data_IF_025117196764
#
_entry.id   IF_025117196764
#
_cell.length_a   1.000
_cell.length_b   1.000
_cell.length_c   1.000
_cell.angle_alpha   90.00
_cell.angle_beta   90.00
_cell.angle_gamma   90.00
#
_symmetry.space_group_name_H-M   'P 1'
#
loop_
_entity.id
_entity.type
_entity.pdbx_description
1 polymer ?
#
# COMPACT_ATOMS: atom_id res chain seq x y z
N UNK A 1 62.00 47.46 8.62
CA UNK A 1 60.97 46.87 9.51
C UNK A 1 59.92 47.01 8.56
N UNK A 2 60.09 45.62 7.61
CA UNK A 2 58.61 45.22 7.67
C UNK A 2 57.73 44.39 8.20
N UNK A 3 56.62 44.86 8.32
CA UNK A 3 55.64 44.29 9.07
C UNK A 3 54.56 43.25 8.36
N UNK A 4 54.50 41.74 8.25
CA UNK A 4 54.33 41.08 7.71
C UNK A 4 52.43 40.88 8.90
N UNK A 5 51.13 41.28 7.97
CA UNK A 5 49.98 41.42 8.84
C UNK A 5 49.90 39.62 8.14
N UNK A 6 49.85 38.85 9.23
CA UNK A 6 48.93 37.25 8.61
C UNK A 6 47.18 37.87 9.34
N UNK A 7 46.70 37.31 8.00
CA UNK A 7 45.19 37.11 7.82
C UNK A 7 44.76 35.72 8.09
N UNK A 8 44.60 35.31 9.64
CA UNK A 8 44.16 34.00 9.75
C UNK A 8 42.77 34.10 9.73
N UNK A 9 42.21 33.51 8.50
CA UNK A 9 40.71 33.14 7.91
C UNK A 9 40.60 32.11 8.69
N UNK A 10 39.32 32.26 9.76
CA UNK A 10 38.74 31.50 10.55
C UNK A 10 37.86 30.98 9.85
N UNK A 11 37.49 29.68 9.29
CA UNK A 11 36.43 29.54 8.58
C UNK A 11 35.46 28.61 9.80
N UNK A 12 34.60 29.41 9.82
CA UNK A 12 33.18 28.91 10.67
C UNK A 12 32.69 27.65 9.78
N UNK A 13 33.29 26.43 10.12
CA UNK A 13 31.89 25.78 9.58
C UNK A 13 30.77 25.56 10.59
N UNK A 14 29.86 26.23 9.75
CA UNK A 14 28.41 25.87 10.11
C UNK A 14 28.18 24.37 9.27
N UNK A 15 28.27 23.39 10.64
CA UNK A 15 27.47 22.65 10.60
C UNK A 15 26.46 22.93 10.52
N UNK A 16 25.20 23.11 9.05
CA UNK A 16 23.85 22.67 9.04
C UNK A 16 23.44 21.32 10.02
N UNK A 17 23.25 21.22 10.82
CA UNK A 17 22.37 20.72 11.80
C UNK A 17 20.79 20.48 10.99
N UNK A 18 20.68 19.80 9.90
CA UNK A 18 19.56 19.16 9.28
C UNK A 18 18.32 19.71 10.64
N UNK A 19 17.77 20.18 10.92
CA UNK A 19 16.67 20.05 12.19
C UNK A 19 15.55 19.08 11.71
N UNK A 20 15.89 17.71 11.86
CA UNK A 20 14.63 17.06 12.58
C UNK A 20 13.82 17.72 12.47
N UNK A 21 12.58 18.28 11.66
CA UNK A 21 11.63 19.06 12.11
C UNK A 21 10.38 17.94 12.37
N UNK A 22 10.56 17.28 13.95
CA UNK A 22 9.85 16.85 14.51
C UNK A 22 8.38 17.42 14.39
N UNK A 23 7.41 16.76 13.91
CA UNK A 23 5.81 17.47 13.74
C UNK A 23 5.78 18.04 15.56
N UNK A 24 5.55 19.51 15.86
CA UNK A 24 5.53 19.88 17.34
C UNK A 24 4.18 19.88 17.24
N UNK A 25 3.44 18.85 17.08
CA UNK A 25 1.98 18.79 16.94
C UNK A 25 1.42 17.45 17.09
N UNK A 26 1.23 16.85 18.58
CA UNK A 26 1.07 15.94 18.92
C UNK A 26 -0.28 15.35 17.93
N UNK A 27 -0.48 13.96 18.02
CA UNK A 27 -1.61 13.35 17.27
C UNK A 27 -2.66 13.86 18.25
N UNK A 28 -4.39 14.22 17.50
CA UNK A 28 -5.24 13.89 18.26
C UNK A 28 -5.47 13.02 19.24
N UNK A 29 -5.76 12.95 20.84
CA UNK A 29 -5.95 11.56 21.24
C UNK A 29 -7.49 11.01 21.02
N UNK A 30 -7.32 9.68 20.90
CA UNK A 30 -8.64 9.37 20.74
C UNK A 30 -10.05 9.75 21.49
N UNK A 31 -9.93 10.20 23.01
CA UNK A 31 -10.75 10.73 23.83
C UNK A 31 -11.28 11.95 22.86
N UNK A 32 -10.80 12.71 22.62
CA UNK A 32 -10.98 14.00 22.12
C UNK A 32 -12.11 13.35 21.34
N UNK A 33 -11.62 12.84 20.28
CA UNK A 33 -12.02 12.48 18.95
C UNK A 33 -13.85 11.48 19.04
N UNK A 34 -13.50 10.76 19.98
CA UNK A 34 -14.50 10.30 20.83
C UNK A 34 -15.80 11.26 21.25
N UNK A 35 -15.08 12.14 21.84
CA UNK A 35 -16.27 13.45 22.68
C UNK A 35 -16.89 14.59 21.60
N UNK A 36 -16.12 14.94 20.38
CA UNK A 36 -16.67 15.37 19.47
C UNK A 36 -17.67 14.62 18.54
N UNK A 37 -17.55 13.16 18.92
CA UNK A 37 -18.58 12.38 18.15
C UNK A 37 -19.62 11.99 18.65
N UNK A 38 -19.41 12.12 20.25
CA UNK A 38 -20.64 11.62 21.17
C UNK A 38 -21.37 13.09 21.02
N UNK A 39 -20.40 13.96 21.13
CA UNK A 39 -21.24 16.03 20.80
C UNK A 39 -22.61 15.87 19.30
N UNK A 40 -22.05 15.54 18.27
CA UNK A 40 -22.63 15.54 16.94
C UNK A 40 -23.90 14.19 17.38
N UNK A 41 -23.54 12.92 17.60
CA UNK A 41 -24.91 12.88 18.15
C UNK A 41 -25.73 12.93 19.16
N UNK A 42 -25.29 13.90 20.12
CA UNK A 42 -26.33 14.73 21.04
C UNK A 42 -27.22 16.13 19.83
N UNK A 43 -26.15 16.74 19.55
CA UNK A 43 -26.50 17.55 18.13
C UNK A 43 -27.79 16.83 17.35
N UNK A 44 -27.46 15.83 16.53
CA UNK A 44 -27.98 15.22 16.18
C UNK A 44 -30.22 14.81 16.52
N UNK A 45 -29.60 14.50 17.50
CA UNK A 45 -30.54 14.20 18.61
C UNK A 45 -31.84 14.77 19.17
N UNK A 46 -31.23 16.04 19.08
CA UNK A 46 -32.07 17.51 19.66
C UNK A 46 -32.18 18.20 18.55
N UNK A 47 -31.96 17.85 16.84
CA UNK A 47 -32.22 18.64 16.02
C UNK A 47 -33.33 19.04 15.63
N UNK A 48 -34.01 20.04 15.48
CA UNK A 48 -35.49 20.21 15.41
C UNK A 48 -35.82 19.28 13.76
N UNK A 49 -34.89 19.28 13.09
CA UNK A 49 -35.25 18.21 12.12
C UNK A 49 -34.52 16.73 12.15
N UNK A 50 -34.68 16.38 13.52
CA UNK A 50 -34.63 14.86 13.63
C UNK A 50 -35.54 14.08 12.90
N UNK A 51 -36.55 14.37 12.71
CA UNK A 51 -37.71 13.49 12.42
C UNK A 51 -38.14 13.56 10.92
N UNK A 52 -37.32 14.41 10.22
CA UNK A 52 -37.01 14.56 8.58
C UNK A 52 -35.95 13.47 8.40
N UNK A 53 -36.34 12.30 7.36
CA UNK A 53 -35.81 11.02 7.16
C UNK A 53 -35.42 11.74 5.72
N UNK A 54 -34.27 12.12 5.35
CA UNK A 54 -33.30 12.25 4.15
C UNK A 54 -33.24 11.25 3.41
N UNK A 55 -33.48 11.70 1.75
CA UNK A 55 -33.25 10.54 1.04
C UNK A 55 -31.68 10.87 0.37
N UNK A 56 -30.91 10.04 0.06
CA UNK A 56 -29.89 10.33 -0.48
C UNK A 56 -30.39 9.73 -2.47
N UNK A 57 -30.80 10.83 -3.21
CA UNK A 57 -30.70 11.02 -4.14
C UNK A 57 -29.84 10.92 -5.46
N UNK A 58 -28.35 10.93 -5.08
CA UNK A 58 -27.60 10.42 -5.90
C UNK A 58 -26.06 11.70 -5.43
N UNK A 59 -25.07 11.57 -6.35
CA UNK A 59 -24.95 10.36 -6.98
C UNK A 59 -24.87 9.22 -6.41
N UNK A 60 -25.14 7.86 -6.90
CA UNK A 60 -25.52 6.34 -6.12
C UNK A 60 -24.26 5.31 -6.59
N UNK A 61 -23.09 6.48 -6.86
CA UNK A 61 -21.68 5.90 -6.77
C UNK A 61 -20.91 5.71 -5.49
N UNK A 62 -20.44 4.56 -5.40
CA UNK A 62 -19.81 4.26 -4.17
C UNK A 62 -18.39 5.07 -4.23
N UNK A 63 -17.83 5.76 -3.39
CA UNK A 63 -16.48 6.37 -3.78
C UNK A 63 -15.28 5.70 -2.65
N UNK A 64 -14.26 5.97 -3.67
CA UNK A 64 -13.06 5.30 -2.71
C UNK A 64 -12.36 4.21 -3.06
N UNK A 65 -11.31 3.78 -3.13
CA UNK A 65 -11.05 2.24 -3.44
C UNK A 65 -11.46 1.31 -2.87
N UNK A 66 -11.71 -0.14 -3.45
CA UNK A 66 -12.16 -1.07 -2.94
C UNK A 66 -11.15 -1.64 -2.27
N UNK A 67 -10.93 -1.39 -0.63
CA UNK A 67 -10.09 -2.34 0.07
C UNK A 67 -9.92 -3.99 0.01
N UNK A 68 -11.40 -3.93 0.40
CA UNK A 68 -11.65 -5.74 0.48
C UNK A 68 -12.86 -5.89 0.05
N UNK A 69 -13.23 -7.59 -0.33
CA UNK A 69 -14.31 -7.83 -0.66
C UNK A 69 -14.01 -9.35 0.07
N UNK A 70 -15.58 -9.45 1.10
CA UNK A 70 -15.79 -11.15 1.47
C UNK A 70 -17.05 -11.29 0.98
N UNK A 71 -17.14 -12.39 0.15
CA UNK A 71 -17.98 -13.61 -0.59
C UNK A 71 -17.96 -14.57 0.36
N UNK A 72 -19.65 -14.66 0.40
CA UNK A 72 -20.51 -15.93 0.95
C UNK A 72 -20.00 -16.89 0.28
N UNK A 73 -19.67 -17.90 0.77
CA UNK A 73 -18.69 -19.17 0.18
C UNK A 73 -20.09 -20.66 0.24
N UNK A 74 -21.60 -20.05 0.26
CA UNK A 74 -22.60 -20.64 -0.12
C UNK A 74 -23.25 -20.14 -1.23
N UNK A 75 -23.49 -18.70 -1.01
CA UNK A 75 -24.16 -17.84 -1.89
C UNK A 75 -23.26 -16.68 -2.60
N UNK A 76 -22.54 -16.56 -3.85
CA UNK A 76 -21.49 -15.76 -4.63
C UNK A 76 -22.42 -14.55 -4.72
N UNK A 77 -23.88 -14.42 -4.65
CA UNK A 77 -24.22 -13.29 -5.00
C UNK A 77 -24.08 -12.36 -3.47
N UNK A 78 -24.50 -12.94 -2.62
CA UNK A 78 -24.40 -12.45 -1.41
C UNK A 78 -22.92 -11.50 -0.87
N UNK A 79 -22.45 -10.45 -0.74
CA UNK A 79 -20.43 -10.31 -0.15
C UNK A 79 -21.19 -8.79 -0.33
N UNK A 80 -19.61 -8.56 0.46
CA UNK A 80 -19.72 -7.56 1.25
C UNK A 80 -18.15 -6.48 0.33
N UNK A 81 -18.40 -5.33 0.47
CA UNK A 81 -17.17 -4.71 -0.26
C UNK A 81 -17.07 -3.49 1.02
N UNK A 82 -15.74 -2.89 1.25
CA UNK A 82 -15.51 -1.94 2.12
C UNK A 82 -14.57 -1.10 1.22
N UNK A 83 -14.59 0.09 1.30
CA UNK A 83 -13.93 0.84 0.47
C UNK A 83 -13.21 1.92 1.85
N UNK A 84 -11.83 2.25 1.17
CA UNK A 84 -11.07 3.04 2.25
C UNK A 84 -11.43 4.39 2.70
N UNK A 85 -12.27 5.24 2.09
CA UNK A 85 -12.69 5.96 2.22
C UNK A 85 -14.50 6.66 1.66
N UNK A 86 -15.62 4.96 1.36
CA UNK A 86 -16.57 5.23 1.48
C UNK A 86 -17.54 4.03 2.15
N UNK A 87 -17.34 3.54 3.57
CA UNK A 87 -17.97 2.70 4.09
C UNK A 87 -17.72 0.92 3.83
N UNK A 88 -18.40 0.40 4.40
CA UNK A 88 -18.89 -1.11 3.92
C UNK A 88 -20.53 -1.16 3.57
N UNK A 89 -20.76 -1.82 2.47
CA UNK A 89 -21.29 -1.74 1.30
C UNK A 89 -21.62 -3.68 1.25
N UNK A 90 -23.07 -3.84 1.40
CA UNK A 90 -23.42 -4.87 1.30
C UNK A 90 -24.09 -5.62 0.29
N UNK A 91 -24.02 -6.14 -0.28
CA UNK A 91 -25.34 -6.53 -1.82
C UNK A 91 -26.01 -8.56 -1.21
N UNK A 92 -26.95 -8.49 -2.14
CA UNK A 92 -27.36 -10.08 -1.70
C UNK A 92 -28.20 -10.05 -2.93
N UNK A 93 -27.79 -9.60 -4.36
CA UNK A 93 -28.53 -9.73 -5.84
C UNK A 93 -27.45 -9.73 -6.66
N UNK A 94 -25.85 -9.98 -6.70
CA UNK A 94 -24.87 -10.00 -7.47
C UNK A 94 -24.37 -8.53 -7.48
N UNK A 95 -24.45 -7.89 -7.11
CA UNK A 95 -24.29 -6.53 -7.13
C UNK A 95 -25.18 -5.28 -8.25
N UNK A 96 -26.51 -6.08 -8.49
CA UNK A 96 -27.66 -4.76 -8.48
C UNK A 96 -27.99 -4.05 -7.99
N UNK A 97 -27.58 -3.95 -6.77
CA UNK A 97 -28.04 -3.12 -5.98
C UNK A 97 -27.29 -2.92 -4.22
N UNK A 98 -26.83 -2.00 -3.81
CA UNK A 98 -26.03 -2.52 -2.40
C UNK A 98 -27.10 -1.16 -1.63
N UNK A 99 -26.76 -2.06 -0.26
CA UNK A 99 -26.91 -1.09 1.03
C UNK A 99 -25.66 -0.61 1.70
N UNK A 100 -25.61 0.82 2.17
CA UNK A 100 -24.33 0.86 3.06
C UNK A 100 -24.90 0.29 3.93
N UNK A 101 -24.16 0.11 5.20
CA UNK A 101 -23.97 -0.61 6.30
C UNK A 101 -23.14 -0.33 7.70
N UNK A 102 -22.17 1.10 7.29
CA UNK A 102 -21.81 1.67 8.32
C UNK A 102 -21.31 2.83 8.63
N UNK A 103 -22.32 3.59 7.81
CA UNK A 103 -22.16 5.19 7.75
C UNK A 103 -22.34 5.94 9.02
N UNK A 104 -22.85 4.94 9.97
CA UNK A 104 -23.43 5.73 11.23
C UNK A 104 -22.21 5.66 12.08
N UNK A 105 -20.65 5.30 11.47
CA UNK A 105 -20.11 5.25 12.76
C UNK A 105 -19.30 6.62 12.42
N UNK A 106 -18.10 6.62 13.81
CA UNK A 106 -17.25 7.52 13.69
C UNK A 106 -15.66 7.37 13.05
N UNK A 107 -15.71 6.34 12.42
CA UNK A 107 -14.80 6.41 11.02
C UNK A 107 -15.71 5.87 10.13
N UNK A 108 -15.62 6.56 8.64
CA UNK A 108 -16.43 5.66 7.22
C UNK A 108 -14.75 4.53 6.88
N UNK A 109 -13.91 5.17 6.82
CA UNK A 109 -12.81 4.27 6.17
C UNK A 109 -12.17 3.70 6.42
N UNK A 110 -12.33 2.20 5.72
CA UNK A 110 -12.38 0.98 6.37
C UNK A 110 -10.84 0.35 5.37
N UNK A 111 -10.13 -0.16 6.48
CA UNK A 111 -8.60 -0.72 6.44
C UNK A 111 -8.79 -2.38 5.96
N UNK A 112 -9.53 -2.94 6.08
CA UNK A 112 -9.59 -4.11 6.56
C UNK A 112 -11.36 -4.58 7.15
N UNK A 113 -11.62 -6.28 6.55
CA UNK A 113 -13.15 -6.83 7.50
C UNK A 113 -12.90 -8.01 7.46
N UNK A 114 -13.83 -8.90 7.75
CA UNK A 114 -13.82 -10.51 7.78
C UNK A 114 -15.49 -10.64 8.23
N UNK A 115 -16.07 -11.36 7.70
CA UNK A 115 -17.34 -11.98 7.64
C UNK A 115 -17.29 -13.36 8.37
N UNK A 116 -17.63 -13.78 9.63
CA UNK A 116 -18.15 -15.15 10.16
C UNK A 116 -19.22 -15.57 9.23
N UNK A 117 -18.81 -16.52 7.95
CA UNK A 117 -19.95 -16.64 6.97
C UNK A 117 -20.73 -18.30 7.68
N UNK A 118 -20.05 -18.53 8.80
CA UNK A 118 -20.82 -19.75 9.86
C UNK A 118 -21.95 -18.70 10.89
N UNK A 119 -21.82 -17.97 10.65
CA UNK A 119 -23.05 -16.59 11.16
C UNK A 119 -22.44 -15.43 10.50
N UNK A 120 -22.92 -15.77 9.18
CA UNK A 120 -23.22 -14.23 8.39
C UNK A 120 -23.52 -13.27 8.97
N UNK A 121 -23.96 -12.68 9.93
CA UNK A 121 -24.29 -11.86 10.65
C UNK A 121 -23.81 -11.03 11.65
N UNK A 122 -22.47 -11.85 11.48
CA UNK A 122 -21.17 -11.39 12.84
C UNK A 122 -20.01 -10.64 11.75
N UNK A 123 -19.92 -9.36 11.73
CA UNK A 123 -18.87 -8.82 11.26
C UNK A 123 -18.06 -7.84 11.55
N UNK A 124 -16.77 -8.42 11.65
CA UNK A 124 -15.61 -7.48 12.07
C UNK A 124 -14.67 -6.25 11.26
N UNK A 125 -15.27 -5.13 11.52
CA UNK A 125 -14.48 -4.05 10.71
C UNK A 125 -13.51 -3.11 11.38
N UNK A 126 -11.82 -3.61 10.80
CA UNK A 126 -10.82 -2.35 11.01
C UNK A 126 -10.77 -1.23 10.46
N UNK A 127 -10.87 -0.27 10.98
CA UNK A 127 -10.60 0.92 10.39
C UNK A 127 -9.60 1.58 9.97
N UNK A 128 -9.84 3.01 8.97
CA UNK A 128 -8.80 3.51 8.55
C UNK A 128 -7.83 2.63 7.55
N UNK A 129 -7.58 3.28 6.35
CA UNK A 129 -7.17 3.00 5.12
C UNK A 129 -5.96 1.98 5.28
N UNK A 130 -5.49 1.17 5.03
CA UNK A 130 -4.04 0.43 4.78
C UNK A 130 -3.27 0.69 3.71
N UNK A 131 -3.47 1.69 2.80
CA UNK A 131 -2.26 2.25 2.51
C UNK A 131 -1.69 3.33 2.69
N UNK A 132 -1.03 3.82 2.53
CA UNK A 132 0.31 5.23 2.90
C UNK A 132 0.11 6.32 1.65
N UNK A 133 -1.31 6.60 1.50
CA UNK A 133 -0.96 8.15 0.69
C UNK A 133 -1.41 9.29 1.78
N UNK A 134 -1.04 10.02 0.78
CA UNK A 134 -1.06 11.71 1.38
C UNK A 134 -2.85 11.62 2.11
N UNK A 135 -3.41 10.91 1.65
CA UNK A 135 -4.88 11.11 1.75
C UNK A 135 -5.80 9.85 2.23
N UNK A 136 -4.39 9.66 2.98
CA UNK A 136 -5.15 8.23 3.73
C UNK A 136 -5.94 8.82 5.37
N UNK A 137 -6.91 8.57 5.28
CA UNK A 137 -7.63 8.40 6.68
C UNK A 137 -7.78 7.82 7.44
N UNK A 138 -7.11 8.49 9.02
CA UNK A 138 -7.27 7.40 10.14
C UNK A 138 -8.45 7.27 10.46
N UNK A 139 -8.79 5.67 11.17
CA UNK A 139 -9.41 5.19 11.72
C UNK A 139 -9.79 5.54 13.23
N UNK A 140 -10.75 4.71 13.76
CA UNK A 140 -10.66 4.38 15.05
C UNK A 140 -10.62 2.94 15.94
N UNK A 141 -9.70 2.06 15.30
CA UNK A 141 -10.32 0.67 15.68
C UNK A 141 -10.50 -0.25 14.91
N UNK A 142 -11.47 -0.75 16.28
CA UNK A 142 -12.22 -1.87 15.52
C UNK A 142 -13.74 -1.96 16.17
N UNK A 143 -14.53 -2.41 14.95
CA UNK A 143 -16.00 -2.29 15.01
C UNK A 143 -16.74 -3.77 15.00
N UNK A 144 -17.59 -4.36 15.83
CA UNK A 144 -18.22 -5.55 15.59
C UNK A 144 -20.10 -5.09 15.15
N UNK A 145 -20.37 -5.81 14.22
CA UNK A 145 -21.94 -6.20 14.31
C UNK A 145 -22.21 -7.94 14.66
N UNK A 146 -23.06 -7.93 15.08
CA UNK A 146 -23.65 -9.25 15.38
C UNK A 146 -25.23 -9.37 14.33
N UNK A 147 -25.60 -8.60 13.42
CA UNK A 147 -27.01 -8.28 13.23
C UNK A 147 -27.00 -7.96 11.32
N UNK A 148 -26.03 -8.59 11.06
CA UNK A 148 -25.72 -8.36 9.27
C UNK A 148 -24.98 -6.82 9.04
N UNK A 149 -24.57 -5.78 9.95
CA UNK A 149 -24.39 -4.71 9.74
C UNK A 149 -26.02 -3.28 10.37
N UNK A 150 -26.63 -3.80 10.83
CA UNK A 150 -27.30 -2.79 11.41
C UNK A 150 -27.21 -1.72 12.75
N UNK A 151 -25.96 -2.58 13.37
CA UNK A 151 -25.71 -1.76 14.87
C UNK A 151 -24.60 -2.38 15.02
N UNK A 152 -23.35 -1.75 15.54
CA UNK A 152 -22.37 -1.84 15.75
C UNK A 152 -21.59 -1.17 16.92
N UNK A 153 -20.89 -2.00 17.67
CA UNK A 153 -19.93 -1.78 18.97
C UNK A 153 -18.75 -1.88 18.63
N UNK A 154 -18.25 -0.70 18.83
CA UNK A 154 -16.75 -0.38 18.84
C UNK A 154 -15.69 -1.51 20.19
N UNK A 155 -14.88 -2.04 19.66
CA UNK A 155 -14.47 -3.18 20.11
C UNK A 155 -12.52 -2.48 20.61
N UNK A 156 -12.27 -1.26 20.71
CA UNK A 156 -11.07 -0.92 20.96
C UNK A 156 -10.54 -1.02 19.82
N UNK A 157 -8.57 -0.95 20.19
CA UNK A 157 -7.50 -0.67 19.21
C UNK A 157 -7.54 0.67 19.04
N UNK A 158 -7.98 1.85 19.24
CA UNK A 158 -8.44 2.89 19.15
C UNK A 158 -7.49 3.89 18.24
N UNK A 159 -5.75 3.69 18.75
CA UNK A 159 -4.66 4.37 18.96
C UNK A 159 -4.17 3.57 18.01
N UNK A 160 -4.64 2.52 16.75
CA UNK A 160 -4.04 1.96 15.80
C UNK A 160 -4.27 2.82 14.67
N UNK A 161 -4.91 3.62 14.59
CA UNK A 161 -5.30 4.19 13.37
C UNK A 161 -5.26 3.98 12.01
N UNK A 162 -4.57 3.11 11.77
CA UNK A 162 -4.72 1.96 10.29
C UNK A 162 -4.87 0.22 10.03
N UNK A 163 -5.83 -0.09 10.37
CA UNK A 163 -5.74 -1.81 10.18
C UNK A 163 -5.43 -2.15 8.83
N UNK A 164 -4.18 -3.25 8.51
CA UNK A 164 -4.16 -3.80 7.52
C UNK A 164 -4.89 -5.01 6.84
N UNK A 165 -5.47 -5.90 8.34
CA UNK A 165 -6.08 -6.99 7.96
C UNK A 165 -6.52 -7.55 9.49
N UNK A 166 -7.74 -8.03 8.95
CA UNK A 166 -8.71 -8.85 10.41
C UNK A 166 -8.96 -10.18 9.98
N UNK A 167 -8.27 -11.16 11.08
CA UNK A 167 -8.58 -12.51 10.56
C UNK A 167 -9.47 -13.39 11.96
N UNK A 168 -10.88 -13.23 11.50
CA UNK A 168 -11.75 -14.38 12.33
C UNK A 168 -10.72 -15.64 12.65
N UNK A 169 -10.46 -16.58 13.26
CA UNK A 169 -10.11 -17.68 13.83
C UNK A 169 -11.23 -18.63 13.04
N UNK A 170 -10.94 -19.63 11.95
CA UNK A 170 -12.04 -21.01 12.14
C UNK A 170 -12.13 -21.95 12.78
N UNK A 171 -11.43 -21.48 13.82
CA UNK A 171 -12.01 -22.75 14.78
C UNK A 171 -12.34 -22.09 16.00
N UNK A 172 -12.47 -20.71 16.42
CA UNK A 172 -13.33 -19.78 17.03
C UNK A 172 -13.60 -18.45 16.78
N UNK A 173 -14.51 -18.52 16.90
CA UNK A 173 -15.34 -16.79 16.70
C UNK A 173 -14.81 -15.98 17.75
N UNK A 174 -14.74 -16.01 19.05
CA UNK A 174 -13.80 -15.10 19.39
C UNK A 174 -12.62 -14.72 19.74
N UNK A 175 -11.96 -15.62 19.03
CA UNK A 175 -9.92 -15.33 18.52
C UNK A 175 -10.37 -14.60 17.23
N UNK A 176 -9.90 -13.30 17.17
CA UNK A 176 -9.69 -12.15 15.97
C UNK A 176 -7.87 -12.30 16.25
N UNK A 177 -7.24 -12.18 15.06
CA UNK A 177 -6.35 -10.99 15.00
C UNK A 177 -5.99 -10.14 14.13
N UNK A 178 -5.19 -8.78 14.44
CA UNK A 178 -5.60 -7.86 13.96
C UNK A 178 -4.05 -7.36 13.68
N UNK A 179 -3.97 -7.30 12.26
CA UNK A 179 -2.39 -6.31 11.77
C UNK A 179 -2.75 -4.67 11.94
N UNK A 180 -2.15 -4.36 12.67
CA UNK A 180 -2.49 -2.29 12.84
C UNK A 180 -1.00 -1.95 11.90
N UNK A 181 -1.24 -0.92 11.26
CA UNK A 181 0.02 -0.52 10.71
C UNK A 181 0.38 0.78 11.99
N UNK A 182 -0.31 1.12 12.28
CA UNK A 182 -0.28 2.54 13.68
C UNK A 182 -0.68 3.50 12.45
N UNK A 183 0.25 4.77 13.07
CA UNK A 183 -0.25 6.58 12.94
C UNK A 183 0.74 6.77 11.48
N UNK A 184 0.40 7.19 10.71
CA UNK A 184 0.53 7.58 9.30
C UNK A 184 1.68 8.43 9.51
N UNK A 185 1.65 9.95 9.89
CA UNK A 185 2.23 10.91 10.05
C UNK A 185 3.11 10.99 11.71
N UNK A 186 3.29 9.95 12.77
CA UNK A 186 4.01 9.90 13.67
C UNK A 186 4.13 8.13 13.95
N UNK A 187 5.56 8.10 14.95
CA UNK A 187 5.55 7.37 15.37
C UNK A 187 4.41 7.09 16.05
N UNK A 188 4.37 5.45 16.82
CA UNK A 188 3.40 5.31 17.71
C UNK A 188 3.61 3.62 18.25
N UNK A 189 3.10 3.24 19.13
CA UNK A 189 3.39 2.39 19.91
C UNK A 189 2.48 1.32 19.30
N UNK A 190 0.98 1.23 19.10
CA UNK A 190 0.08 0.79 18.64
C UNK A 190 -0.13 0.15 16.89
N UNK A 191 1.00 -0.65 16.86
CA UNK A 191 1.47 -1.25 15.68
C UNK A 191 1.77 -3.01 16.08
N UNK A 192 1.65 -3.52 14.63
CA UNK A 192 1.83 -4.77 14.75
C UNK A 192 1.45 -5.78 14.94
N UNK A 193 1.26 -6.87 15.22
CA UNK A 193 -0.07 -7.49 15.96
C UNK A 193 -0.69 -7.60 16.87
N UNK A 194 -2.18 -7.96 17.01
CA UNK A 194 -3.02 -7.80 18.22
C UNK A 194 -3.84 -9.12 17.89
N UNK A 195 -4.33 -9.75 19.34
CA UNK A 195 -5.03 -10.63 19.41
C UNK A 195 -6.22 -10.86 20.54
N UNK A 196 -7.32 -11.13 20.52
CA UNK A 196 -8.23 -11.36 21.50
C UNK A 196 -8.83 -13.10 21.42
N UNK A 197 -9.30 -13.26 22.46
CA UNK A 197 -9.49 -14.81 22.34
C UNK A 197 -10.73 -14.29 23.52
N UNK A 198 -11.43 -12.91 23.45
CA UNK A 198 -12.94 -12.98 24.26
C UNK A 198 -13.71 -12.23 23.63
N UNK A 199 -13.43 -11.92 21.88
CA UNK A 199 -14.45 -11.18 21.36
C UNK A 199 -14.19 -9.91 21.15
N UNK A 200 -13.12 -9.61 21.29
CA UNK A 200 -12.32 -8.20 21.29
C UNK A 200 -13.48 -7.30 22.63
N UNK A 201 -13.10 -8.56 23.84
CA UNK A 201 -13.22 -7.68 25.08
C UNK A 201 -11.86 -7.25 26.09
N UNK A 202 -11.08 -7.96 25.34
CA UNK A 202 -9.43 -7.44 25.40
C UNK A 202 -8.30 -7.71 24.61
N UNK A 203 -7.95 -6.49 24.50
CA UNK A 203 -6.24 -6.98 22.83
C UNK A 203 -5.12 -7.29 23.74
N UNK A 204 -4.20 -8.16 23.56
CA UNK A 204 -2.77 -8.17 23.74
C UNK A 204 -2.10 -8.07 22.32
N UNK A 205 -0.95 -7.40 22.64
CA UNK A 205 0.24 -7.34 21.26
C UNK A 205 0.78 -8.12 21.28
N UNK A 206 0.53 -9.14 19.87
CA UNK A 206 1.74 -10.24 20.21
C UNK A 206 2.74 -10.24 19.24
N UNK A 207 2.70 -9.23 18.77
CA UNK A 207 4.05 -8.95 18.21
C UNK A 207 3.76 -7.78 17.84
N UNK A 208 5.10 -6.88 18.06
CA UNK A 208 5.76 -5.31 18.16
C UNK A 208 7.21 -5.47 17.69
N UNK A 209 7.83 -4.36 16.66
CA UNK A 209 9.02 -4.33 16.86
C UNK A 209 9.50 -3.36 16.94
N UNK A 210 8.93 -2.20 16.44
CA UNK A 210 9.52 -0.62 16.84
C UNK A 210 8.48 0.20 16.66
N UNK A 211 7.95 1.42 16.74
CA UNK A 211 7.57 2.55 16.65
C UNK A 211 6.95 3.05 15.44
N UNK A 212 8.09 2.33 14.03
CA UNK A 212 7.54 2.64 13.19
C UNK A 212 7.26 2.15 11.95
N UNK A 213 7.62 0.62 12.82
CA UNK A 213 7.04 -0.88 11.59
C UNK A 213 5.77 -1.27 12.33
N UNK A 214 4.90 -1.42 11.32
CA UNK A 214 3.93 -1.68 11.72
C UNK A 214 2.97 -3.26 10.85
N UNK A 215 2.50 -4.20 11.36
CA UNK A 215 2.03 -5.26 10.49
C UNK A 215 0.67 -4.42 9.48
N UNK A 216 0.96 -5.25 8.25
CA UNK A 216 0.53 -4.86 6.83
C UNK A 216 -0.42 -6.12 6.50
N UNK A 217 -0.11 -7.43 6.33
CA UNK A 217 -0.84 -8.56 5.86
C UNK A 217 -0.67 -9.44 6.76
N UNK A 218 -1.74 -10.16 7.09
CA UNK A 218 -2.01 -11.83 7.82
C UNK A 218 -2.68 -12.52 6.88
N UNK A 219 -2.10 -13.98 7.44
CA UNK A 219 -2.48 -15.40 6.99
C UNK A 219 -2.60 -15.90 7.62
N UNK A 220 -3.67 -16.80 7.79
CA UNK A 220 -3.88 -17.98 8.91
C UNK A 220 -4.02 -19.52 8.04
N UNK A 221 -2.83 -20.17 8.33
CA UNK A 221 -3.00 -21.79 7.92
C UNK A 221 -4.64 -22.32 7.44
N UNK A 222 -5.34 -22.67 6.47
CA UNK A 222 -7.19 -22.86 6.70
C UNK A 222 -6.33 -24.15 7.22
N UNK A 223 -5.77 -24.94 6.80
CA UNK A 223 -5.84 -26.45 7.95
C UNK A 223 -5.77 -26.75 9.33
N UNK A 224 -4.79 -25.57 10.09
CA UNK A 224 -4.27 -25.41 11.01
C UNK A 224 -4.63 -23.83 11.94
N UNK A 225 -5.04 -23.28 12.51
CA UNK A 225 -4.86 -21.88 12.58
C UNK A 225 -4.11 -22.11 14.03
N UNK A 226 -3.17 -22.73 14.54
CA UNK A 226 -2.08 -22.10 15.05
C UNK A 226 -1.06 -22.12 14.29
N UNK A 227 -0.56 -22.08 12.97
CA UNK A 227 -0.07 -21.43 12.05
C UNK A 227 -0.54 -20.39 11.54
N UNK A 228 0.09 -19.16 11.73
CA UNK A 228 0.01 -17.90 10.84
C UNK A 228 1.57 -17.03 10.62
N UNK A 229 1.03 -16.13 9.33
CA UNK A 229 1.86 -15.56 9.30
C UNK A 229 1.56 -13.87 8.74
N UNK A 230 2.61 -13.50 8.87
CA UNK A 230 2.49 -11.59 9.26
C UNK A 230 3.20 -11.25 8.76
N UNK A 231 3.27 -10.24 7.99
CA UNK A 231 3.98 -9.10 7.28
C UNK A 231 4.47 -7.56 7.78
N UNK A 232 5.48 -7.82 8.15
CA UNK A 232 6.06 -5.87 9.09
C UNK A 232 6.26 -4.86 8.02
N UNK A 233 6.35 -4.48 8.36
CA UNK A 233 6.27 -2.88 6.71
C UNK A 233 6.71 -1.43 7.70
N UNK A 234 8.24 -1.22 7.37
CA UNK A 234 8.69 -0.11 8.29
C UNK A 234 7.99 1.11 7.00
N UNK A 235 7.37 2.04 7.84
CA UNK A 235 6.75 3.38 7.32
C UNK A 235 7.07 4.19 7.86
N UNK A 236 7.68 5.77 7.02
CA UNK A 236 7.46 7.31 8.22
C UNK A 236 6.93 7.84 6.45
N UNK A 237 5.68 8.89 7.20
CA UNK A 237 5.43 9.56 6.23
C UNK A 237 5.17 11.03 7.09
N UNK A 238 5.68 11.94 6.15
CA UNK A 238 5.69 13.44 6.59
C UNK A 238 5.32 14.26 4.98
N UNK A 239 4.69 15.24 5.56
CA UNK A 239 4.39 16.32 4.08
C UNK A 239 5.49 16.53 3.14
N UNK A 240 6.65 16.23 3.82
CA UNK A 240 7.93 16.77 2.97
C UNK A 240 8.57 15.67 2.58
N UNK A 241 8.43 14.52 3.30
CA UNK A 241 9.15 13.12 3.16
C UNK A 241 8.38 12.14 3.11
N UNK A 242 9.38 10.68 2.65
CA UNK A 242 8.30 9.70 2.50
C UNK A 242 9.32 8.88 2.66
N UNK A 243 9.15 7.81 3.73
CA UNK A 243 10.03 5.97 3.83
C UNK A 243 8.85 4.92 3.93
N UNK A 244 9.25 4.34 2.62
CA UNK A 244 8.29 2.66 2.52
C UNK A 244 9.22 1.97 2.62
N UNK A 245 10.33 1.97 3.01
CA UNK A 245 11.06 0.72 3.40
C UNK A 245 12.01 0.87 4.48
N UNK A 246 12.19 -0.63 5.06
CA UNK A 246 13.44 -0.60 6.22
C UNK A 246 13.58 -2.11 6.40
N UNK A 247 14.99 -2.04 7.34
CA UNK A 247 15.71 -3.36 7.33
C UNK A 247 14.24 -4.15 8.38
N UNK A 248 13.58 -3.73 9.27
CA UNK A 248 12.54 -3.29 9.85
C UNK A 248 11.62 -4.60 9.32
N UNK A 249 11.25 -4.62 8.24
CA UNK A 249 9.82 -5.22 7.78
C UNK A 249 10.71 -6.35 7.01
N UNK A 250 9.24 -7.07 7.14
CA UNK A 250 10.19 -8.72 6.58
C UNK A 250 8.60 -9.84 6.91
N UNK A 251 8.49 -10.75 7.46
CA UNK A 251 7.65 -11.97 7.25
C UNK A 251 8.01 -12.58 8.38
N UNK A 252 7.26 -12.95 9.03
CA UNK A 252 6.84 -13.37 10.24
C UNK A 252 5.76 -14.62 10.61
N UNK A 253 6.59 -15.74 11.22
CA UNK A 253 5.75 -16.99 11.32
C UNK A 253 5.41 -16.95 12.88
N UNK A 254 4.29 -17.84 13.20
CA UNK A 254 3.75 -18.49 14.33
C UNK A 254 3.45 -19.54 14.07
N UNK A 255 3.37 -21.21 15.31
CA UNK A 255 3.02 -21.86 15.32
C UNK A 255 2.37 -22.22 16.39
N UNK A 256 1.93 -21.43 17.44
CA UNK A 256 1.40 -21.25 18.32
C UNK A 256 0.25 -20.44 18.33
N UNK A 257 -0.74 -20.14 17.76
CA UNK A 257 -1.80 -19.33 17.46
C UNK A 257 -1.14 -17.70 17.73
N UNK A 258 -0.36 -17.46 17.55
CA UNK A 258 0.20 -15.76 17.33
C UNK A 258 0.86 -15.21 18.62
N UNK A 259 0.99 -16.23 19.55
CA UNK A 259 1.67 -16.06 20.82
C UNK A 259 3.16 -16.10 20.70
N UNK A 260 3.65 -16.50 19.74
CA UNK A 260 5.14 -16.25 19.57
C UNK A 260 5.46 -15.99 18.17
N UNK A 261 6.32 -15.23 17.71
CA UNK A 261 6.67 -15.15 16.50
C UNK A 261 7.91 -15.12 15.79
N UNK A 262 8.35 -15.61 14.40
CA UNK A 262 10.02 -15.69 14.59
C UNK A 262 9.62 -15.24 13.01
N UNK A 263 11.23 -14.56 12.58
CA UNK A 263 11.14 -14.18 11.35
C UNK A 263 11.85 -14.84 10.43
N UNK A 264 10.68 -15.20 9.12
CA UNK A 264 11.44 -16.16 8.70
C UNK A 264 11.98 -15.94 7.57
N UNK A 265 12.02 -14.23 7.27
CA UNK A 265 12.43 -13.44 5.84
C UNK A 265 13.91 -13.41 6.58
N UNK A 266 14.87 -13.45 6.37
CA UNK A 266 16.23 -13.65 7.13
C UNK A 266 17.33 -14.05 5.78
N UNK A 267 18.64 -13.56 5.86
CA UNK A 267 19.56 -13.76 5.10
C UNK A 267 19.70 -15.27 4.57
N UNK A 268 19.31 -16.31 5.38
CA UNK A 268 19.68 -17.71 5.19
C UNK A 268 18.13 -18.10 4.41
N UNK A 269 16.89 -17.59 4.08
CA UNK A 269 16.08 -17.84 3.71
C UNK A 269 16.31 -17.44 2.08
N UNK A 270 16.67 -16.73 1.95
CA UNK A 270 16.81 -16.60 0.25
C UNK A 270 15.49 -15.49 -0.10
N UNK A 271 14.84 -14.86 1.06
CA UNK A 271 14.32 -13.93 0.72
C UNK A 271 15.31 -12.62 0.98
N UNK A 272 15.23 -11.46 0.27
CA UNK A 272 16.13 -10.19 0.68
C UNK A 272 15.70 -10.04 1.79
N UNK A 273 16.71 -8.92 2.36
CA UNK A 273 16.48 -8.67 3.67
C UNK A 273 17.78 -6.90 3.40
N UNK A 274 16.74 -5.99 3.02
CA UNK A 274 17.94 -5.10 2.98
C UNK A 274 16.81 -3.79 3.68
N UNK A 275 17.88 -2.18 3.61
CA UNK A 275 17.12 -1.39 3.73
C UNK A 275 15.78 -0.71 3.02
N UNK A 276 16.17 -1.36 1.82
CA UNK A 276 14.95 -1.30 0.55
C UNK A 276 13.92 -2.36 0.58
N UNK A 277 13.34 -3.12 1.52
CA UNK A 277 12.52 -4.09 2.41
C UNK A 277 11.36 -3.16 2.47
N UNK A 278 10.62 -2.89 1.61
CA UNK A 278 9.49 -2.76 1.31
C UNK A 278 7.96 -2.98 1.85
N UNK A 279 6.36 -3.27 1.59
CA UNK A 279 5.85 -3.92 1.70
C UNK A 279 5.47 -5.43 1.07
N UNK A 280 4.60 -5.96 1.99
CA UNK A 280 5.07 -7.21 1.56
C UNK A 280 3.29 -8.13 2.00
N UNK A 281 2.91 -8.72 0.49
CA UNK A 281 1.53 -9.46 0.58
C UNK A 281 1.37 -10.72 0.81
N UNK A 282 1.31 -11.62 1.25
CA UNK A 282 1.01 -12.87 1.57
C UNK A 282 -0.28 -13.64 0.55
N UNK A 283 -0.16 -14.82 0.46
CA UNK A 283 -0.91 -15.89 0.38
C UNK A 283 -0.55 -17.19 0.45
N UNK A 284 -1.55 -17.91 1.06
CA UNK A 284 -1.47 -19.77 1.20
C UNK A 284 -2.02 -19.98 0.39
N UNK A 285 -1.33 -21.26 -0.31
CA UNK A 285 -2.13 -22.37 -1.25
C UNK A 285 -2.80 -23.38 -0.43
N UNK A 286 -4.27 -23.45 -0.34
CA UNK A 286 -5.02 -24.19 0.74
C UNK A 286 -5.47 -25.24 0.63
N UNK A 287 -4.60 -26.47 -0.85
CA UNK A 287 -4.74 -27.28 -0.94
C UNK A 287 -3.38 -28.36 -0.43
N UNK A 288 -2.06 -26.99 -0.16
CA UNK A 288 -1.25 -27.61 0.06
C UNK A 288 -0.44 -25.86 0.81
N UNK A 289 -0.55 -26.39 2.12
CA UNK A 289 -0.16 -24.97 3.15
C UNK A 289 1.36 -24.86 3.08
N UNK A 290 2.28 -25.49 2.60
CA UNK A 290 3.34 -25.61 2.75
C UNK A 290 4.06 -24.49 1.34
N UNK A 291 2.94 -24.14 0.60
CA UNK A 291 3.31 -23.32 -0.48
C UNK A 291 2.53 -22.16 -0.41
N UNK A 292 3.15 -21.00 -0.09
CA UNK A 292 3.02 -19.74 0.04
C UNK A 292 3.93 -18.97 -1.22
N UNK A 293 2.95 -17.84 -1.82
CA UNK A 293 3.55 -17.06 -2.41
C UNK A 293 3.68 -15.37 -1.52
N UNK A 294 4.33 -14.84 -1.85
CA UNK A 294 4.96 -13.17 -1.61
C UNK A 294 5.19 -12.56 -2.84
N UNK A 295 4.13 -11.95 -2.90
CA UNK A 295 4.61 -10.13 -3.05
C UNK A 295 5.00 -9.08 -2.84
N UNK A 296 6.79 -8.61 -3.00
CA UNK A 296 7.75 -7.69 -2.41
C UNK A 296 7.69 -6.64 -3.17
N UNK A 297 7.44 -5.33 -2.46
CA UNK A 297 8.10 -4.08 -2.93
C UNK A 297 9.55 -3.85 -2.89
N UNK A 298 10.51 -4.02 -3.59
CA UNK A 298 11.96 -4.08 -3.37
C UNK A 298 12.25 -2.50 -3.82
N UNK A 299 12.47 -2.00 -2.78
CA UNK A 299 12.45 -0.36 -3.00
C UNK A 299 14.46 -0.24 -3.04
N UNK A 300 15.36 -1.25 -3.09
CA UNK A 300 16.28 -0.99 -3.70
C UNK A 300 16.89 -1.06 -5.13
N UNK A 301 17.83 0.36 -5.26
CA UNK A 301 17.98 0.78 -6.49
C UNK A 301 18.36 -0.33 -7.56
N UNK A 302 17.91 -0.17 -8.87
CA UNK A 302 18.40 -0.99 -10.27
C UNK A 302 19.41 -0.68 -10.39
N UNK A 303 20.60 -1.93 -10.29
CA UNK A 303 21.65 -1.94 -11.59
C UNK A 303 21.82 -0.83 -12.60
N UNK A 304 22.76 0.18 -12.65
CA UNK A 304 22.16 0.87 -14.01
C UNK A 304 22.85 -0.11 -15.18
N UNK A 305 21.80 0.00 -15.64
CA UNK A 305 22.29 -0.82 -17.30
C UNK A 305 23.10 0.46 -17.73
N UNK A 306 24.03 -0.18 -18.50
CA UNK A 306 25.27 0.46 -19.41
C UNK A 306 24.56 1.06 -20.77
N UNK A 307 23.38 2.39 -20.04
CA UNK A 307 23.37 3.03 -21.07
C UNK A 307 24.54 3.20 -22.37
N UNK A 308 24.07 2.79 -23.81
CA UNK A 308 25.06 3.17 -24.70
C UNK A 308 24.92 4.67 -24.52
N UNK A 309 26.50 5.10 -24.38
CA UNK A 309 26.62 6.55 -24.68
C UNK A 309 25.94 7.24 -25.92
N UNK A 310 24.98 6.50 -26.64
CA UNK A 310 24.76 7.44 -28.18
C UNK A 310 22.77 7.76 -27.59
N UNK A 311 22.45 7.18 -26.53
CA UNK A 311 21.20 6.83 -26.17
C UNK A 311 21.14 8.33 -25.40
N UNK A 312 19.81 9.02 -25.82
CA UNK A 312 19.29 10.12 -25.68
C UNK A 312 18.45 10.34 -24.54
N UNK A 313 18.78 10.82 -23.04
CA UNK A 313 18.06 11.03 -21.96
C UNK A 313 17.81 11.89 -21.58
N UNK A 314 16.91 11.80 -20.27
CA UNK A 314 16.63 13.46 -20.00
C UNK A 314 17.83 14.15 -19.41
N UNK A 315 18.44 13.10 -19.04
CA UNK A 315 19.98 13.50 -17.81
C UNK A 315 21.01 14.05 -18.67
N UNK A 316 20.88 13.58 -19.75
CA UNK A 316 21.64 14.05 -21.28
C UNK A 316 21.14 15.25 -21.64
N UNK A 317 19.95 15.69 -21.76
CA UNK A 317 19.56 16.72 -22.38
C UNK A 317 19.20 18.04 -21.74
N UNK A 318 19.46 17.56 -20.09
CA UNK A 318 19.83 18.35 -19.23
C UNK A 318 21.50 19.29 -19.80
N UNK A 319 22.40 18.35 -20.01
CA UNK A 319 23.49 19.14 -19.47
C UNK A 319 24.07 18.90 -21.34
N UNK A 320 23.37 18.45 -22.19
CA UNK A 320 23.92 18.97 -23.35
C UNK A 320 24.70 20.04 -23.97
N UNK A 321 25.15 20.35 -24.52
CA UNK A 321 25.27 21.92 -25.25
C UNK A 321 24.39 21.67 -26.44
N UNK A 322 24.13 23.03 -27.30
CA UNK A 322 23.33 23.42 -28.27
C UNK A 322 24.24 22.72 -29.30
N UNK A 323 25.52 23.05 -29.37
CA UNK A 323 26.38 22.36 -30.43
C UNK A 323 26.44 20.58 -30.74
N UNK A 324 26.26 20.13 -29.49
CA UNK A 324 26.39 18.56 -29.18
C UNK A 324 24.63 18.07 -29.76
N UNK A 325 23.95 18.94 -29.28
CA UNK A 325 22.70 18.39 -29.38
C UNK A 325 21.94 18.34 -30.74
N UNK A 326 22.72 19.52 -31.52
CA UNK A 326 22.18 19.25 -33.08
C UNK A 326 23.62 18.12 -33.70
N UNK A 327 23.89 18.15 -32.87
CA UNK A 327 24.69 16.59 -33.57
C UNK A 327 24.09 15.12 -33.55
N UNK A 328 23.17 14.92 -32.81
CA UNK A 328 23.02 13.95 -32.25
C UNK A 328 22.34 13.36 -33.53
N UNK A 329 22.08 12.00 -33.90
CA UNK A 329 20.85 10.86 -34.96
C UNK A 329 19.32 11.53 -34.84
N UNK A 330 19.34 12.04 -35.86
CA UNK A 330 17.63 12.20 -36.10
C UNK A 330 17.22 10.77 -35.41
N UNK A 331 17.67 9.64 -36.04
CA UNK A 331 17.03 7.93 -35.07
C UNK A 331 16.74 7.92 -33.74
N UNK A 332 17.60 8.71 -32.97
CA UNK A 332 17.87 8.40 -31.62
C UNK A 332 16.96 9.35 -30.55
N UNK A 333 16.90 10.34 -31.83
CA UNK A 333 16.28 11.91 -30.83
C UNK A 333 14.47 11.20 -31.73
N UNK A 334 14.33 11.35 -33.01
CA UNK A 334 12.73 10.39 -32.64
C UNK A 334 12.52 9.43 -32.02
N UNK A 335 12.88 7.97 -31.98
CA UNK A 335 12.95 7.27 -31.11
C UNK A 335 12.75 8.57 -29.18
N UNK A 336 13.94 9.20 -28.91
CA UNK A 336 13.05 9.83 -27.71
C UNK A 336 11.67 10.43 -27.76
N UNK A 337 11.51 11.41 -28.68
CA UNK A 337 10.50 12.19 -28.43
C UNK A 337 9.08 11.10 -28.70
N UNK A 338 9.14 9.77 -29.64
CA UNK A 338 7.80 9.25 -29.50
C UNK A 338 8.13 8.37 -28.42
N UNK A 339 8.98 7.50 -27.72
CA UNK A 339 9.01 7.02 -26.72
C UNK A 339 8.51 8.17 -25.35
N UNK A 340 8.38 9.52 -25.43
CA UNK A 340 8.07 10.04 -24.30
C UNK A 340 6.61 11.01 -25.01
N UNK A 341 6.25 10.20 -25.53
CA UNK A 341 4.86 11.14 -26.09
C UNK A 341 4.74 12.34 -26.75
N UNK A 342 5.87 13.09 -26.93
CA UNK A 342 5.74 14.27 -27.80
C UNK A 342 5.01 14.12 -29.21
N UNK A 343 3.78 14.72 -28.88
CA UNK A 343 3.10 15.26 -30.25
C UNK A 343 3.81 15.27 -31.86
N UNK A 344 3.41 14.45 -32.27
CA UNK A 344 3.83 13.94 -34.16
C UNK A 344 4.67 15.32 -34.50
N UNK A 345 3.75 16.78 -34.58
CA UNK A 345 4.44 17.84 -35.14
C UNK A 345 5.99 17.96 -34.76
N UNK A 346 6.62 17.16 -33.78
CA UNK A 346 7.99 17.91 -33.38
C UNK A 346 8.57 16.39 -33.50
N UNK A 347 9.39 16.52 -34.60
CA UNK A 347 10.24 15.34 -35.09
C UNK A 347 11.50 15.60 -34.66
N UNK A 348 12.94 15.07 -34.34
CA UNK A 348 13.74 15.52 -34.67
C UNK A 348 14.60 16.67 -35.75
N UNK A 349 14.51 16.80 -36.99
CA UNK A 349 14.48 18.04 -37.36
C UNK A 349 13.83 19.34 -36.99
N UNK A 350 12.70 19.21 -36.63
CA UNK A 350 12.03 20.73 -36.43
C UNK A 350 12.62 20.94 -34.52
N UNK A 351 12.65 20.17 -34.11
CA UNK A 351 13.01 20.18 -32.59
C UNK A 351 14.55 20.85 -32.88
N UNK A 352 15.24 19.94 -33.75
CA UNK A 352 16.86 20.67 -34.20
C UNK A 352 16.47 22.48 -34.37
N UNK A 353 15.40 22.30 -35.36
CA UNK A 353 15.88 23.86 -36.13
C UNK A 353 15.08 24.86 -35.11
N UNK A 354 14.34 23.93 -34.29
CA UNK A 354 14.15 25.15 -33.13
C UNK A 354 14.80 25.05 -32.00
N UNK A 355 15.77 24.54 -32.19
CA UNK A 355 17.48 25.05 -31.07
C UNK A 355 18.13 25.98 -31.50
N UNK A 356 18.61 25.51 -33.06
CA UNK A 356 19.20 26.24 -34.17
C UNK A 356 18.70 27.67 -34.15
N UNK A 357 17.57 28.27 -34.16
CA UNK A 357 16.33 28.98 -33.77
C UNK A 357 16.63 30.24 -32.73
N UNK A 358 17.22 29.41 -31.40
CA UNK A 358 17.27 30.08 -30.51
C UNK A 358 15.73 29.65 -29.83
N UNK A 359 14.76 29.11 -30.31
CA UNK A 359 13.64 29.43 -29.50
C UNK A 359 13.30 28.13 -28.81
N UNK A 360 14.35 27.32 -28.42
CA UNK A 360 14.10 25.79 -27.65
C UNK A 360 15.53 25.50 -27.29
N UNK A 361 15.55 25.26 -25.90
CA UNK A 361 16.70 24.87 -25.48
C UNK A 361 17.14 23.11 -24.86
N UNK A 362 17.62 22.45 -25.51
CA UNK A 362 18.22 21.17 -25.03
C UNK A 362 17.31 20.78 -23.44
N UNK A 363 17.62 21.38 -22.88
CA UNK A 363 16.85 20.99 -21.56
C UNK A 363 15.60 21.49 -21.01
N UNK A 364 14.60 22.34 -22.44
CA UNK A 364 13.14 22.23 -21.68
C UNK A 364 12.51 21.37 -22.63
N UNK A 365 13.00 20.30 -23.59
CA UNK A 365 12.25 18.88 -23.70
C UNK A 365 12.63 18.22 -22.30
N UNK A 366 13.65 17.90 -21.47
CA UNK A 366 13.56 16.95 -19.87
C UNK A 366 12.49 18.13 -19.46
N UNK A 367 12.39 19.13 -19.47
CA UNK A 367 12.13 19.89 -18.01
C UNK A 367 9.72 20.37 -19.02
N UNK A 368 10.00 19.78 -19.71
CA UNK A 368 8.58 19.37 -20.49
C UNK A 368 8.08 18.44 -19.87
N UNK A 369 9.11 17.22 -19.88
CA UNK A 369 8.74 15.60 -19.01
C UNK A 369 8.42 15.87 -17.42
N UNK A 370 9.01 16.69 -16.60
CA UNK A 370 9.17 17.09 -15.64
C UNK A 370 7.60 17.70 -14.92
N UNK A 371 7.02 16.79 -14.62
CA UNK A 371 5.73 17.04 -13.60
C UNK A 371 6.26 16.70 -12.44
N UNK A 372 5.19 16.81 -11.17
CA UNK A 372 5.62 16.53 -9.73
C UNK A 372 5.48 15.20 -9.51
N UNK A 373 4.70 14.55 -10.56
CA UNK A 373 5.03 12.73 -10.50
C UNK A 373 5.84 12.20 -11.15
N UNK A 374 6.88 12.96 -12.18
CA UNK A 374 7.85 12.53 -13.08
C UNK A 374 8.42 11.44 -12.05
N UNK A 375 8.78 12.03 -11.26
CA UNK A 375 10.56 11.42 -10.51
C UNK A 375 9.69 9.62 -9.67
N UNK A 376 8.17 9.59 -9.47
CA UNK A 376 7.40 8.49 -8.82
C UNK A 376 7.58 7.33 -10.19
N UNK A 377 7.62 8.16 -11.02
CA UNK A 377 7.64 7.11 -12.88
C UNK A 377 8.96 6.90 -13.09
N UNK A 378 10.09 7.29 -12.64
CA UNK A 378 11.21 7.99 -13.05
C UNK A 378 12.19 6.81 -11.90
N UNK A 379 11.72 6.55 -10.92
CA UNK A 379 12.66 6.00 -9.89
C UNK A 379 13.31 5.04 -10.32
N UNK A 380 14.44 4.27 -10.32
CA UNK A 380 14.89 3.21 -10.96
C UNK A 380 15.32 2.14 -9.88
N UNK A 381 13.73 1.73 -8.82
CA UNK A 381 13.73 0.95 -8.09
C UNK A 381 13.89 -0.78 -8.56
N UNK A 382 14.21 -1.78 -7.82
CA UNK A 382 13.86 -2.97 -8.42
C UNK A 382 12.45 -3.36 -8.72
N UNK A 383 11.37 -2.81 -7.53
CA UNK A 383 10.37 -2.65 -7.79
C UNK A 383 8.90 -4.25 -7.41
N UNK A 384 8.45 -4.46 -7.92
CA UNK A 384 7.68 -5.69 -7.52
C UNK A 384 8.57 -7.18 -7.86
N UNK A 385 8.57 -7.91 -6.95
CA UNK A 385 9.23 -9.00 -6.99
C UNK A 385 8.07 -10.31 -5.92
N UNK A 386 7.91 -11.42 -7.05
CA UNK A 386 7.03 -12.53 -6.85
C UNK A 386 8.36 -13.56 -5.44
N UNK A 387 8.14 -14.15 -4.89
CA UNK A 387 8.58 -15.12 -4.39
C UNK A 387 7.24 -16.39 -4.00
N UNK A 388 8.17 -17.73 -4.06
CA UNK A 388 7.90 -19.14 -3.32
C UNK A 388 8.47 -19.29 -2.28
N UNK A 389 7.26 -20.24 -1.47
CA UNK A 389 8.06 -20.86 -0.46
C UNK A 389 7.74 -22.10 -0.72
N UNK A 390 7.80 -23.17 -1.12
CA UNK A 390 7.57 -24.61 -0.98
C UNK A 390 7.86 -25.76 0.17
N UNK A 391 7.94 -24.96 1.50
CA UNK A 391 8.30 -25.54 2.75
C UNK A 391 7.48 -24.68 4.16
N UNK A 392 6.67 -23.91 3.72
CA UNK A 392 6.17 -23.48 4.80
C UNK A 392 6.99 -22.36 5.61
N UNK A 393 7.41 -21.31 4.24
CA UNK A 393 8.31 -20.11 4.45
C UNK A 393 9.43 -20.26 5.53
N UNK A 394 10.18 -21.81 5.04
CA UNK A 394 11.24 -21.38 5.63
C UNK A 394 12.51 -21.04 4.65
N UNK A 395 12.33 -21.78 3.59
CA UNK A 395 13.12 -20.84 2.54
C UNK A 395 12.02 -20.13 1.37
N UNK A 396 12.96 -19.55 0.50
CA UNK A 396 11.87 -18.70 -0.55
C UNK A 396 12.80 -18.78 -1.83
N UNK A 397 11.96 -18.90 -2.78
CA UNK A 397 12.67 -18.42 -4.15
C UNK A 397 12.12 -17.52 -4.86
N UNK A 398 12.71 -16.62 -5.78
CA UNK A 398 12.04 -15.38 -6.61
C UNK A 398 11.51 -16.24 -7.95
N UNK A 399 10.48 -15.81 -8.15
CA UNK A 399 9.92 -16.48 -9.62
C UNK A 399 10.18 -15.93 -10.71
N UNK A 400 9.88 -14.39 -10.70
CA UNK A 400 10.52 -13.41 -11.93
C UNK A 400 11.23 -13.01 -12.09
N UNK A 401 12.23 -13.20 -13.61
CA UNK A 401 13.31 -12.64 -13.95
C UNK A 401 13.16 -11.50 -14.56
N UNK A 402 11.72 -11.20 -14.81
CA UNK A 402 11.68 -9.55 -15.53
C UNK A 402 11.12 -8.81 -14.78
N UNK A 403 11.13 -7.66 -14.55
CA UNK A 403 10.88 -6.82 -13.99
C UNK A 403 8.85 -6.42 -14.39
N UNK A 404 8.23 -6.50 -13.06
CA UNK A 404 6.81 -6.30 -12.87
C UNK A 404 6.59 -4.71 -13.35
N UNK A 405 7.11 -3.70 -13.86
CA UNK A 405 6.76 -2.30 -13.81
C UNK A 405 5.49 -2.24 -14.00
N UNK A 406 4.50 -2.73 -14.92
CA UNK A 406 3.09 -2.46 -14.80
C UNK A 406 2.36 -2.70 -13.68
N UNK A 407 2.89 -3.58 -12.93
CA UNK A 407 1.89 -3.70 -11.45
C UNK A 407 1.79 -2.41 -10.73
N UNK A 408 2.73 -1.71 -10.64
CA UNK A 408 2.56 -0.30 -10.03
C UNK A 408 3.93 0.98 -9.81
N UNK A 409 4.89 0.47 -10.28
CA UNK A 409 6.17 1.32 -11.04
C UNK A 409 7.24 1.42 -9.20
N UNK A 410 6.97 2.85 -8.88
CA UNK A 410 7.13 3.11 -7.52
C UNK A 410 6.11 2.89 -6.23
N UNK A 411 4.83 2.93 -6.84
CA UNK A 411 3.89 2.78 -5.41
C UNK A 411 3.93 1.43 -4.96
N UNK A 412 4.68 0.74 -4.61
CA UNK A 412 4.87 0.03 -3.79
C UNK A 412 3.78 0.22 -2.35
N UNK A 413 4.03 1.31 -1.82
CA UNK A 413 3.19 1.61 -0.66
C UNK A 413 1.64 1.61 -0.55
N UNK A 414 1.26 2.01 -1.88
CA UNK A 414 -0.19 1.80 -2.50
C UNK A 414 -0.78 0.49 -2.62
N UNK A 415 0.00 -0.07 -3.04
CA UNK A 415 -0.43 -1.96 -3.35
C UNK A 415 0.58 -2.65 -2.98
N UNK A 416 0.24 -3.90 -3.18
CA UNK A 416 1.03 -5.13 -2.52
C UNK A 416 -0.38 -6.50 -1.95
N UNK A 417 -1.02 -6.57 -3.20
CA UNK A 417 -1.73 -7.78 -2.84
C UNK A 417 -1.92 -8.66 -3.45
N UNK A 418 -1.83 -10.04 -3.58
CA UNK A 418 -1.43 -11.07 -3.95
C UNK A 418 -2.24 -12.73 -3.66
N UNK A 419 -2.94 -12.96 -4.69
CA UNK A 419 -3.49 -14.30 -4.63
C UNK A 419 -3.54 -15.36 -5.44
N UNK A 420 -3.60 -16.89 -4.90
CA UNK A 420 -3.37 -17.83 -5.16
C UNK A 420 -4.47 -18.70 -5.56
N UNK A 421 -5.01 -18.97 -6.67
CA UNK A 421 -6.33 -19.42 -7.20
C UNK A 421 -6.49 -21.10 -6.03
N UNK A 422 -7.62 -21.13 -5.35
CA UNK A 422 -7.78 -22.24 -4.51
C UNK A 422 -7.51 -23.95 -5.38
N UNK A 423 -7.30 -23.40 -6.93
CA UNK A 423 -7.57 -25.03 -7.37
C UNK A 423 -6.35 -25.35 -8.02
N UNK A 424 -5.16 -24.25 -8.16
CA UNK A 424 -3.85 -24.36 -8.91
C UNK A 424 -2.82 -23.51 -8.78
N UNK A 425 -1.74 -24.38 -7.92
CA UNK A 425 -0.90 -23.48 -6.94
C UNK A 425 -0.06 -22.52 -8.04
N UNK A 426 -0.33 -23.03 -9.58
CA UNK A 426 1.00 -21.81 -10.34
C UNK A 426 -0.31 -20.61 -10.77
N UNK A 427 -1.33 -20.31 -10.49
CA UNK A 427 -1.95 -19.81 -11.46
C UNK A 427 -2.19 -18.24 -9.97
N UNK A 428 -1.47 -17.29 -10.41
CA UNK A 428 -1.42 -16.06 -9.29
C UNK A 428 -2.33 -14.99 -9.95
N UNK A 429 -2.59 -14.22 -8.78
CA UNK A 429 -3.51 -12.92 -9.48
C UNK A 429 -2.25 -11.51 -8.44
N UNK A 430 -1.88 -10.57 -9.35
CA UNK A 430 -1.60 -9.13 -8.47
C UNK A 430 -2.72 -7.79 -8.41
N UNK A 431 -2.61 -7.55 -7.66
CA UNK A 431 -2.93 -5.87 -7.60
C UNK A 431 -2.12 -4.81 -7.59
N UNK A 432 -2.52 -3.98 -8.15
CA UNK A 432 -2.02 -3.00 -8.70
C UNK A 432 -2.83 -2.19 -9.78
N UNK A 433 -2.29 -1.15 -10.17
CA UNK A 433 -2.20 -0.15 -11.53
C UNK A 433 -2.66 -0.91 -12.13
N UNK A 434 -2.56 -2.16 -13.05
CA UNK A 434 -3.20 -3.32 -13.56
C UNK A 434 -3.43 -4.44 -12.61
N UNK A 435 -4.06 -5.22 -12.93
CA UNK A 435 -4.58 -6.57 -12.14
C UNK A 435 -3.63 -7.35 -13.09
N UNK A 436 -2.53 -8.37 -12.76
CA UNK A 436 -2.25 -8.75 -12.99
C UNK A 436 -2.23 -10.73 -12.36
N UNK A 437 -1.64 -11.37 -13.91
CA UNK A 437 -2.43 -12.96 -13.63
C UNK A 437 -0.87 -13.79 -14.32
N UNK A 438 -0.67 -14.69 -13.74
CA UNK A 438 0.09 -15.66 -14.12
C UNK A 438 0.09 -16.77 -14.00
N UNK A 439 -0.13 -17.87 -14.75
CA UNK A 439 -0.24 -19.28 -15.06
C UNK A 439 0.57 -20.47 -14.82
N UNK A 440 1.83 -19.49 -14.56
CA UNK A 440 3.01 -20.69 -14.60
C UNK A 440 4.32 -20.42 -13.21
N UNK A 441 2.98 -20.12 -12.01
CA UNK A 441 3.65 -20.03 -10.81
C UNK A 441 4.52 -18.81 -10.41
N UNK A 442 4.41 -17.36 -11.18
CA UNK A 442 4.67 -15.75 -11.24
C UNK A 442 6.01 -15.93 -11.86
N UNK A 443 6.17 -17.04 -12.79
CA UNK A 443 7.56 -16.41 -13.80
C UNK A 443 7.08 -15.66 -14.69
N UNK A 444 6.23 -15.25 -14.94
CA UNK A 444 5.34 -14.55 -16.49
C UNK A 444 4.47 -13.89 -16.00
N UNK A 445 4.01 -12.66 -16.36
CA UNK A 445 2.46 -11.76 -15.98
C UNK A 445 2.18 -11.10 -17.07
N UNK A 446 0.95 -11.03 -16.91
CA UNK A 446 -0.03 -10.76 -18.15
C UNK A 446 -1.24 -9.98 -17.68
N UNK A 447 -1.56 -8.76 -18.19
CA UNK A 447 -2.88 -7.95 -17.91
C UNK A 447 -3.74 -9.05 -17.80
N UNK A 448 -4.92 -9.09 -16.73
CA UNK A 448 -5.94 -9.90 -16.33
C UNK A 448 -7.22 -9.33 -17.64
N UNK A 449 -6.96 -7.83 -18.20
CA UNK A 449 -8.36 -7.38 -18.89
C UNK A 449 -7.56 -6.72 -19.81
N UNK A 450 -8.18 -6.35 -21.28
CA UNK A 450 -8.05 -5.15 -22.09
C UNK A 450 -8.86 -4.63 -22.16
N UNK A 451 -9.65 -3.15 -22.23
CA UNK A 451 -10.00 -2.01 -22.39
C UNK A 451 -10.63 -1.17 -20.94
N UNK A 452 -11.41 -0.72 -21.23
CA UNK A 452 -12.52 0.26 -20.36
C UNK A 452 -12.15 0.36 -19.05
N UNK A 453 -11.50 -0.58 -17.99
CA UNK A 453 -11.35 -0.40 -16.51
C UNK A 453 -10.62 0.32 -16.65
N UNK A 454 -10.96 1.53 -15.35
CA UNK A 454 -10.06 2.39 -14.27
C UNK A 454 -8.85 1.46 -13.65
N UNK A 455 -7.82 2.18 -13.99
CA UNK A 455 -6.49 1.58 -13.36
C UNK A 455 -6.41 2.00 -11.54
N UNK A 456 -6.04 1.16 -10.90
CA UNK A 456 -6.24 1.31 -9.30
C UNK A 456 -7.04 0.17 -8.67
N UNK A 457 -6.85 -1.03 -8.76
CA UNK A 457 -7.05 -2.44 -8.23
C UNK A 457 -6.04 -3.02 -6.63
N UNK A 458 -7.07 -2.83 -5.77
CA UNK A 458 -6.59 -3.29 -4.10
C UNK A 458 -6.81 -4.54 -4.05
N UNK A 459 -8.66 -4.99 -4.06
CA UNK A 459 -9.10 -6.27 -4.13
C UNK A 459 -9.64 -7.17 -5.22
N UNK A 460 -9.71 -8.60 -4.99
CA UNK A 460 -10.34 -9.40 -6.32
C UNK A 460 -11.08 -10.87 -5.35
#
# INVERSE_FOLDING_TARGET
MRYLLAFSAFFLFQRSVAQTMESPVAPTPYKDRANAYAQREKMDANSIVSNVKFHCVGPTIMSGRVVDIDVSPNDPTHFYVGYASGGLWKTVNNGQSFTPVFDDQESFGIGDFAVDWKNNETIWVGTGENNSSRSSYSGTGMFMSKDGGKTWEHKGLEETHHIGKVIISPDDPNTIWVAAIGHLFSPNKERGVFKTTDGGKTWKQVLYKDDNTGAIDLQVDPTNSKILYATLWHRERRAWNFVESGNTSGIYKSTDGGEKWEQVSNAGSGFPVSNGTGRIGLTIFPKNTNIIYAVFDNQDPRKEEKKSEDMVTKDKLKKISNADFLALGNKDLNKFLDENDFPDKYDAEKVKEMVKDGKLKPSQLAEFLEDANSLLFDTPIIGPEVYRSDDAGKTWKKQNSDFIDELYFTYGYYFGRIWVSPTDENKIYLAGLFPLRSDDGGKTFRRLYSGNVHADHHAM
#
